data_IF_683876912308
#
_entry.id   IF_683876912308
#
_cell.length_a   1.000
_cell.length_b   1.000
_cell.length_c   1.000
_cell.angle_alpha   90.00
_cell.angle_beta   90.00
_cell.angle_gamma   90.00
#
_symmetry.space_group_name_H-M   'P 1'
#
loop_
_entity.id
_entity.type
_entity.pdbx_description
1 polymer ?
#
# COMPACT_ATOMS: atom_id res chain seq x y z
N UNK A 1 -13.44 -21.16 -1.23
CA UNK A 1 -13.02 -20.04 -0.91
C UNK A 1 -11.32 -19.43 -0.81
N UNK A 2 -11.18 -18.30 -0.89
CA UNK A 2 -9.83 -17.44 -0.66
C UNK A 2 -9.29 -17.88 0.76
N UNK A 3 -10.33 -17.23 1.73
CA UNK A 3 -10.15 -17.26 2.78
C UNK A 3 -11.23 -17.74 4.00
N UNK A 4 -11.47 -18.09 5.12
CA UNK A 4 -11.84 -18.90 6.11
C UNK A 4 -12.95 -20.60 5.17
N UNK A 5 -12.39 -20.75 4.34
CA UNK A 5 -12.34 -22.02 3.83
C UNK A 5 -11.75 -23.72 4.48
N UNK A 6 -11.82 -24.14 3.97
CA UNK A 6 -10.80 -25.67 4.79
C UNK A 6 -9.41 -25.24 5.16
N UNK A 7 -8.86 -25.67 6.01
CA UNK A 7 -7.83 -25.77 6.54
C UNK A 7 -6.75 -25.76 5.36
N UNK A 8 -5.43 -25.30 5.08
CA UNK A 8 -4.82 -25.37 4.27
C UNK A 8 -3.90 -26.73 4.00
N UNK A 9 -3.80 -27.79 5.33
CA UNK A 9 -3.33 -28.74 5.39
C UNK A 9 -1.47 -28.67 4.38
N UNK A 10 -1.54 -29.29 3.74
CA UNK A 10 -0.23 -30.02 2.81
C UNK A 10 -0.10 -28.48 1.96
N UNK A 11 1.15 -27.88 2.14
CA UNK A 11 1.43 -26.77 1.31
C UNK A 11 1.86 -27.53 0.01
N UNK A 12 0.74 -27.34 -1.13
CA UNK A 12 0.72 -28.12 -2.70
C UNK A 12 1.23 -26.67 -3.88
N UNK A 13 2.25 -26.55 -4.33
CA UNK A 13 2.31 -25.52 -5.16
C UNK A 13 2.54 -26.30 -6.73
N UNK A 14 1.75 -27.51 -7.01
CA UNK A 14 1.44 -27.87 -7.89
C UNK A 14 -0.07 -27.87 -8.70
N UNK A 15 -0.39 -27.52 -7.55
CA UNK A 15 -2.26 -27.17 -8.21
C UNK A 15 -2.96 -25.89 -7.44
N UNK A 16 -3.26 -25.25 -8.29
CA UNK A 16 -3.95 -23.98 -7.75
C UNK A 16 -4.97 -23.86 -8.28
N UNK A 17 -6.23 -22.88 -7.30
CA UNK A 17 -7.47 -22.06 -7.64
C UNK A 17 -7.36 -21.24 -8.22
N UNK A 18 -6.20 -20.41 -8.04
CA UNK A 18 -5.93 -19.18 -8.55
C UNK A 18 -4.53 -19.37 -8.66
N UNK A 19 -3.93 -19.32 -10.34
CA UNK A 19 -2.82 -18.97 -10.54
C UNK A 19 -2.29 -17.57 -10.67
N UNK A 20 -2.86 -17.05 -10.62
CA UNK A 20 -2.09 -15.41 -10.46
C UNK A 20 -1.66 -15.31 -9.17
N UNK A 21 -1.99 -15.34 -7.74
CA UNK A 21 -1.24 -15.48 -6.73
C UNK A 21 0.27 -16.12 -6.61
N UNK A 22 0.22 -17.45 -7.83
CA UNK A 22 1.70 -17.80 -7.87
C UNK A 22 2.21 -16.85 -8.44
N UNK A 23 1.55 -16.48 -9.54
CA UNK A 23 2.53 -15.71 -10.51
C UNK A 23 2.58 -14.34 -9.85
N UNK A 24 1.88 -13.98 -9.33
CA UNK A 24 2.61 -12.58 -8.55
C UNK A 24 3.83 -12.69 -7.14
N UNK A 25 3.58 -14.44 -6.33
CA UNK A 25 4.59 -14.39 -5.75
C UNK A 25 5.86 -14.76 -6.78
N UNK A 26 5.99 -15.54 -7.43
CA UNK A 26 7.24 -15.35 -8.91
C UNK A 26 7.70 -13.86 -9.05
N UNK A 27 7.19 -13.45 -9.35
CA UNK A 27 7.20 -11.78 -10.10
C UNK A 27 7.88 -10.93 -8.85
N UNK A 28 7.27 -11.19 -7.52
CA UNK A 28 8.18 -10.54 -6.60
C UNK A 28 9.55 -11.16 -5.91
N UNK A 29 9.63 -12.41 -5.89
CA UNK A 29 10.92 -12.99 -5.58
C UNK A 29 11.78 -12.24 -6.78
N UNK A 30 11.69 -12.48 -7.79
CA UNK A 30 12.37 -12.00 -8.62
C UNK A 30 12.72 -10.01 -8.72
N UNK A 31 11.99 -9.64 -8.00
CA UNK A 31 11.91 -8.37 -7.57
C UNK A 31 13.04 -7.98 -6.24
N UNK A 32 13.05 -8.74 -5.71
CA UNK A 32 14.12 -8.67 -4.71
C UNK A 32 15.38 -7.42 -4.96
N UNK A 33 15.57 -6.51 -3.76
CA UNK A 33 16.49 -5.99 -3.62
C UNK A 33 16.96 -5.56 -2.44
N UNK A 34 17.99 -5.08 -2.04
CA UNK A 34 18.36 -4.46 -1.51
C UNK A 34 18.56 -2.62 -1.12
N UNK A 35 18.59 -1.93 0.31
CA UNK A 35 18.87 -0.70 0.07
C UNK A 35 20.00 -0.12 -0.55
N UNK A 36 21.01 -0.88 0.95
CA UNK A 36 22.31 -1.08 0.35
C UNK A 36 22.76 -1.23 -1.06
N UNK A 37 22.13 -1.43 -1.96
CA UNK A 37 22.57 -1.35 -3.55
C UNK A 37 22.51 0.40 -4.50
N UNK A 38 21.79 0.83 -3.50
CA UNK A 38 21.78 2.61 -3.72
C UNK A 38 22.61 3.28 -3.31
N UNK A 39 23.45 4.15 -4.09
CA UNK A 39 24.00 4.90 -3.49
C UNK A 39 23.36 6.30 -3.00
N UNK A 40 23.47 6.79 -1.70
CA UNK A 40 23.06 8.12 -1.62
C UNK A 40 24.03 9.55 -0.69
N UNK A 41 25.28 9.08 -1.31
CA UNK A 41 25.98 9.70 -0.72
C UNK A 41 26.31 11.24 -1.55
N UNK A 42 25.37 11.81 -2.58
CA UNK A 42 25.35 12.74 -3.47
C UNK A 42 23.80 13.20 -2.94
N UNK A 43 22.79 12.49 -2.27
CA UNK A 43 21.39 12.96 -1.48
C UNK A 43 21.88 13.50 -0.53
N UNK A 44 22.92 13.38 0.16
CA UNK A 44 23.54 14.10 1.88
C UNK A 44 23.80 15.60 1.40
N UNK A 45 24.58 15.54 0.83
CA UNK A 45 24.83 16.98 -0.18
C UNK A 45 23.56 17.87 -0.86
N UNK A 46 23.02 17.48 -1.25
CA UNK A 46 21.86 17.89 -2.01
C UNK A 46 20.66 18.29 -0.80
N UNK A 47 20.28 17.89 0.37
CA UNK A 47 19.27 17.73 1.12
C UNK A 47 20.65 19.40 1.35
N UNK A 48 21.26 19.39 2.36
CA UNK A 48 22.21 20.25 2.78
C UNK A 48 21.66 22.06 2.27
N UNK A 49 21.61 21.71 0.23
CA UNK A 49 21.16 22.92 -0.08
C UNK A 49 20.31 23.16 -0.63
N UNK A 50 19.26 22.27 -0.28
CA UNK A 50 17.41 22.36 -0.51
C UNK A 50 17.18 23.68 -0.07
N UNK A 51 16.17 24.47 -0.43
CA UNK A 51 15.19 25.46 0.05
C UNK A 51 14.35 25.08 0.84
N UNK A 52 13.74 25.46 2.10
CA UNK A 52 13.18 25.43 3.18
C UNK A 52 12.20 25.02 2.70
N UNK A 53 11.46 25.30 1.71
CA UNK A 53 10.15 24.96 1.44
C UNK A 53 10.14 23.59 0.43
N UNK A 54 11.59 23.13 0.28
CA UNK A 54 12.36 22.08 -0.72
C UNK A 54 12.31 20.98 0.73
N UNK A 55 13.05 21.15 1.96
CA UNK A 55 13.18 20.46 2.67
C UNK A 55 12.15 20.14 3.57
N UNK A 56 10.41 20.86 3.52
CA UNK A 56 9.62 20.68 4.06
C UNK A 56 8.70 19.34 3.56
N UNK A 57 8.72 20.11 1.82
CA UNK A 57 8.11 18.67 1.38
C UNK A 57 8.64 17.51 1.24
N UNK A 58 10.04 17.42 1.33
CA UNK A 58 10.78 16.52 1.13
C UNK A 58 10.60 15.34 2.56
N UNK A 59 10.79 16.09 3.73
CA UNK A 59 10.93 15.62 5.12
C UNK A 59 9.54 15.13 5.69
N UNK A 60 8.44 16.18 5.17
CA UNK A 60 7.37 15.54 5.43
C UNK A 60 6.44 14.30 5.03
N UNK A 61 6.67 14.06 3.37
CA UNK A 61 6.59 13.14 2.81
C UNK A 61 7.04 11.86 3.34
N UNK A 62 8.06 12.14 3.44
CA UNK A 62 8.72 10.75 4.00
C UNK A 62 8.51 10.48 5.48
N UNK A 63 8.08 10.86 6.13
CA UNK A 63 7.45 10.75 7.02
C UNK A 63 5.47 10.27 7.30
N UNK A 64 5.35 10.40 6.22
CA UNK A 64 4.39 9.81 5.95
C UNK A 64 4.28 8.26 5.30
N UNK A 65 4.95 8.45 3.87
CA UNK A 65 5.71 6.82 3.85
C UNK A 65 5.99 6.07 4.57
N UNK A 66 6.78 6.53 5.58
CA UNK A 66 7.52 5.60 6.84
C UNK A 66 6.17 5.16 7.70
N UNK A 67 5.19 6.30 8.43
CA UNK A 67 4.10 5.89 8.92
C UNK A 67 3.59 4.85 8.55
N UNK A 68 2.95 5.23 6.65
CA UNK A 68 2.25 3.96 6.01
C UNK A 68 2.63 2.95 6.14
N UNK A 69 3.98 2.42 5.59
CA UNK A 69 4.41 1.31 5.98
C UNK A 69 4.87 0.82 6.91
N UNK A 70 4.74 1.19 8.14
CA UNK A 70 4.75 0.96 9.08
C UNK A 70 3.14 0.02 9.70
N UNK A 71 2.56 0.57 9.30
CA UNK A 71 1.32 -0.05 9.27
C UNK A 71 1.24 -1.40 8.70
N UNK A 72 1.21 -0.78 6.89
CA UNK A 72 1.15 -2.12 5.46
C UNK A 72 2.38 -3.40 6.32
N UNK A 73 3.51 -2.74 6.59
CA UNK A 73 4.77 -3.93 7.09
C UNK A 73 3.94 -5.18 8.04
N UNK A 74 3.11 -4.75 9.11
CA UNK A 74 2.79 -5.91 9.51
C UNK A 74 1.48 -6.28 9.01
N UNK A 75 0.55 -5.80 8.40
CA UNK A 75 -0.53 -5.81 8.51
C UNK A 75 -0.99 -7.16 7.69
N UNK A 76 -0.43 -7.13 6.34
CA UNK A 76 -0.75 -8.34 5.70
C UNK A 76 -1.02 -9.84 6.24
N UNK A 77 0.18 -10.14 7.38
CA UNK A 77 1.07 -11.01 8.27
C UNK A 77 -0.03 -11.14 9.65
N UNK A 78 -0.38 -10.13 10.41
CA UNK A 78 -0.91 -10.21 10.99
C UNK A 78 -2.45 -10.73 11.05
N UNK A 79 -2.91 -10.25 9.84
CA UNK A 79 -4.34 -9.85 9.62
C UNK A 79 -5.08 -10.86 9.01
N UNK A 80 -4.61 -10.97 7.54
CA UNK A 80 -4.96 -11.67 6.28
C UNK A 80 -3.94 -13.33 6.93
N UNK A 81 -2.67 -13.43 6.18
CA UNK A 81 -2.45 -14.78 6.75
C UNK A 81 -3.12 -15.96 7.59
N UNK A 82 -3.17 -15.43 8.63
CA UNK A 82 -3.72 -16.54 9.65
C UNK A 82 -5.33 -17.22 8.76
N UNK A 83 -6.06 -16.44 8.04
CA UNK A 83 -7.47 -17.24 7.34
C UNK A 83 -7.53 -17.46 5.71
N UNK A 84 -5.97 -17.50 5.25
CA UNK A 84 -6.03 -18.20 3.92
C UNK A 84 -6.10 -19.52 3.77
N UNK A 85 -7.31 -19.63 2.84
CA UNK A 85 -7.38 -20.92 2.43
C UNK A 85 -6.66 -21.93 1.58
N UNK A 86 -6.00 -20.81 0.73
CA UNK A 86 -5.19 -20.98 -0.64
C UNK A 86 -3.71 -21.18 -0.23
N UNK A 87 -2.76 -22.28 -1.25
CA UNK A 87 -1.62 -22.15 -0.49
C UNK A 87 -0.53 -21.25 -1.17
N UNK A 88 -1.12 -20.92 -2.68
CA UNK A 88 -0.73 -19.77 -3.59
C UNK A 88 -0.62 -18.76 -3.20
N UNK A 89 -1.96 -18.39 -2.69
CA UNK A 89 -2.19 -16.73 -1.85
C UNK A 89 -1.78 -16.63 0.01
N UNK A 90 -1.42 -17.54 0.64
CA UNK A 90 -0.50 -17.80 1.48
C UNK A 90 0.98 -17.47 0.94
N UNK A 91 1.76 -18.02 -0.11
CA UNK A 91 2.97 -17.76 0.00
C UNK A 91 2.78 -16.34 -0.96
N UNK A 92 1.97 -15.90 -1.77
CA UNK A 92 1.90 -14.23 -2.60
C UNK A 92 1.86 -13.72 -0.54
N UNK A 93 1.07 -13.56 0.05
CA UNK A 93 1.12 -13.10 1.45
C UNK A 93 2.70 -13.39 2.05
N UNK A 94 2.78 -14.31 2.17
CA UNK A 94 3.98 -14.16 3.08
C UNK A 94 5.47 -13.36 2.33
N UNK A 95 5.23 -13.64 0.84
CA UNK A 95 6.38 -12.86 -0.08
C UNK A 95 6.14 -11.09 -0.14
N UNK A 96 5.15 -11.12 -0.23
CA UNK A 96 3.98 -9.39 0.64
C UNK A 96 4.70 -8.66 1.22
N UNK A 97 4.86 -9.53 2.62
CA UNK A 97 5.29 -8.94 3.61
C UNK A 97 6.42 -8.87 3.70
N UNK A 98 7.44 -9.58 3.37
CA UNK A 98 8.86 -9.91 3.14
C UNK A 98 9.48 -8.31 2.54
N UNK A 99 8.39 -7.63 1.51
CA UNK A 99 8.96 -7.11 0.37
C UNK A 99 8.37 -6.12 1.37
N UNK A 100 7.48 -5.88 2.27
CA UNK A 100 7.07 -4.79 2.93
C UNK A 100 8.48 -4.37 4.07
N UNK A 101 8.85 -5.13 4.78
CA UNK A 101 9.81 -5.33 5.01
C UNK A 101 11.25 -4.70 4.65
N UNK A 102 11.58 -4.65 3.37
CA UNK A 102 12.17 -4.26 2.98
C UNK A 102 12.11 -2.48 2.52
N UNK A 103 10.84 -1.92 2.29
CA UNK A 103 10.29 -1.04 1.83
C UNK A 103 10.84 -0.42 3.66
N UNK A 104 10.36 -0.60 4.66
CA UNK A 104 10.45 -0.17 5.87
C UNK A 104 12.18 0.36 6.25
N UNK A 105 12.93 -0.89 6.00
CA UNK A 105 14.70 -0.74 6.08
C UNK A 105 14.84 0.25 5.01
N UNK A 106 14.35 0.24 4.00
CA UNK A 106 14.83 1.75 2.95
C UNK A 106 14.56 3.27 3.51
N UNK A 107 13.71 3.10 4.16
CA UNK A 107 13.48 4.21 4.68
C UNK A 107 14.33 4.84 5.91
N UNK A 108 14.49 3.82 7.05
CA UNK A 108 15.82 4.23 7.74
C UNK A 108 17.05 4.41 7.11
N UNK A 109 17.59 3.59 5.66
CA UNK A 109 18.83 3.68 5.02
C UNK A 109 18.67 5.35 4.67
N UNK A 110 17.73 5.66 3.98
CA UNK A 110 17.51 7.04 3.51
C UNK A 110 17.45 8.45 4.73
N UNK A 111 17.31 8.05 6.00
CA UNK A 111 17.28 8.89 6.75
C UNK A 111 18.44 8.87 7.87
N UNK A 112 19.05 7.44 7.87
CA UNK A 112 20.69 7.57 8.12
C UNK A 112 21.63 8.43 7.36
N UNK A 113 21.77 8.47 6.12
CA UNK A 113 21.82 8.72 5.15
C UNK A 113 21.83 10.35 4.60
N UNK A 114 20.96 10.68 5.10
CA UNK A 114 20.97 12.38 4.43
C UNK A 114 20.66 12.66 5.43
N UNK A 115 19.99 12.77 6.83
CA UNK A 115 20.22 13.24 8.11
C UNK A 115 21.12 13.16 9.13
N UNK A 116 21.94 14.21 9.76
CA UNK A 116 22.95 14.66 10.85
C UNK A 116 22.20 13.73 12.26
N UNK A 117 20.93 13.79 12.27
CA UNK A 117 20.23 12.83 13.54
C UNK A 117 19.01 12.06 12.96
N UNK A 118 19.16 11.16 12.57
CA UNK A 118 17.82 10.17 12.29
C UNK A 118 16.42 10.38 13.55
N UNK A 119 17.22 10.42 15.06
CA UNK A 119 15.46 10.54 15.39
C UNK A 119 14.90 11.62 15.57
N UNK A 120 15.23 13.09 14.93
CA UNK A 120 14.67 14.29 14.62
C UNK A 120 13.89 13.91 14.01
N UNK A 121 13.56 12.39 12.79
CA UNK A 121 12.93 12.70 12.05
C UNK A 121 11.79 11.57 12.50
N UNK A 122 12.30 10.71 12.99
CA UNK A 122 11.73 9.15 13.68
C UNK A 122 10.59 9.66 14.54
N UNK A 123 11.03 10.35 15.88
CA UNK A 123 10.87 10.63 16.69
C UNK A 123 9.23 12.07 17.07
N UNK A 124 9.41 12.56 15.73
CA UNK A 124 8.32 13.61 15.32
C UNK A 124 7.07 13.01 14.22
N UNK A 125 6.97 11.55 13.65
CA UNK A 125 6.45 10.97 12.98
C UNK A 125 5.21 10.79 14.32
N UNK A 126 5.20 10.15 15.22
CA UNK A 126 4.14 9.67 15.72
C UNK A 126 3.53 11.18 17.00
N UNK A 127 4.45 12.11 16.62
CA UNK A 127 3.45 13.42 17.25
C UNK A 127 2.67 14.39 16.47
N UNK A 128 3.15 13.95 15.02
CA UNK A 128 1.88 14.62 14.16
C UNK A 128 0.77 14.42 13.69
N UNK A 129 0.10 14.63 14.19
CA UNK A 129 -1.08 14.42 14.09
C UNK A 129 -2.38 14.73 12.45
N UNK A 130 -1.52 15.28 11.65
CA UNK A 130 -1.85 15.23 10.31
C UNK A 130 -1.31 13.79 9.80
N UNK A 131 -0.15 13.19 9.67
CA UNK A 131 -0.15 11.92 9.84
C UNK A 131 -0.79 10.93 10.25
N UNK A 132 -0.91 11.00 11.46
CA UNK A 132 -1.50 9.97 12.41
C UNK A 132 -2.74 9.67 11.98
N UNK A 133 -4.19 10.77 11.70
CA UNK A 133 -4.97 11.24 10.94
C UNK A 133 -5.05 10.37 9.98
N UNK A 134 -3.98 10.25 9.29
CA UNK A 134 -3.67 9.34 7.57
C UNK A 134 -3.97 8.03 7.44
N UNK A 135 -3.62 7.59 8.68
CA UNK A 135 -2.85 6.22 8.78
C UNK A 135 -4.31 5.53 9.73
N UNK A 136 -5.00 6.55 10.50
CA UNK A 136 -6.11 5.90 11.07
C UNK A 136 -7.23 5.06 10.56
N UNK A 137 -7.20 5.09 9.40
CA UNK A 137 -8.43 4.87 8.64
C UNK A 137 -8.07 2.95 8.33
N UNK A 138 -6.89 2.94 7.93
CA UNK A 138 -6.25 2.02 7.74
C UNK A 138 -5.83 1.10 9.09
N UNK A 139 -5.12 1.68 9.35
CA UNK A 139 -5.12 0.84 11.63
C UNK A 139 -6.49 0.57 11.58
N UNK A 140 -7.64 1.20 11.95
CA UNK A 140 -8.80 0.96 12.30
C UNK A 140 -9.54 -0.04 11.74
N UNK A 141 -9.19 -0.11 10.51
CA UNK A 141 -9.69 -1.68 9.70
C UNK A 141 -9.14 -2.72 9.84
N UNK A 142 -7.55 -3.07 10.41
CA UNK A 142 -7.10 -4.03 10.52
C UNK A 142 -7.24 -4.48 11.92
N UNK A 143 -7.35 -3.56 12.44
CA UNK A 143 -8.00 -3.82 14.35
C UNK A 143 -9.12 -4.53 14.70
N UNK A 144 -9.92 -3.86 13.87
CA UNK A 144 -11.79 -3.94 13.70
C UNK A 144 -11.61 -5.86 13.11
N UNK A 145 -11.12 -5.67 12.12
CA UNK A 145 -11.21 -7.18 11.40
C UNK A 145 -10.25 -8.08 12.92
N UNK A 146 -9.47 -7.55 12.77
CA UNK A 146 -8.77 -8.79 13.83
C UNK A 146 -9.15 -9.37 14.94
N UNK A 147 -9.71 -8.17 15.79
CA UNK A 147 -10.24 -8.08 17.20
C UNK A 147 -11.69 -9.07 16.65
N UNK A 148 -12.25 -8.85 15.88
CA UNK A 148 -13.53 -9.83 16.02
C UNK A 148 -13.38 -11.09 15.32
N UNK A 149 -12.12 -11.35 14.30
CA UNK A 149 -11.87 -12.66 14.14
C UNK A 149 -11.31 -13.36 15.21
N UNK A 150 -10.47 -13.00 16.35
CA UNK A 150 -9.96 -13.04 17.30
C UNK A 150 -11.30 -13.84 18.00
N UNK A 151 -11.88 -13.12 18.58
CA UNK A 151 -13.41 -13.06 19.48
C UNK A 151 -14.07 -14.45 19.19
N UNK A 152 -14.35 -14.62 17.87
CA UNK A 152 -15.05 -15.43 17.40
C UNK A 152 -14.29 -17.15 17.23
N UNK A 153 -13.20 -17.15 17.11
CA UNK A 153 -11.92 -17.81 16.98
C UNK A 153 -11.87 -18.55 15.93
N UNK A 154 -11.99 -17.42 14.65
CA UNK A 154 -11.91 -17.86 13.27
C UNK A 154 -10.57 -17.90 12.77
N UNK A 155 -10.22 -18.67 12.22
CA UNK A 155 -9.16 -18.69 11.00
C UNK A 155 -7.79 -19.42 12.37
N UNK A 156 -7.92 -20.11 13.00
CA UNK A 156 -6.94 -21.14 13.20
C UNK A 156 -6.64 -22.22 12.30
N UNK A 157 -5.78 -22.22 11.60
CA UNK A 157 -4.72 -22.82 10.92
C UNK A 157 -5.25 -24.71 11.18
N UNK A 158 -4.37 -24.84 12.61
CA UNK A 158 -4.87 -26.37 12.99
C UNK A 158 -6.21 -26.44 13.34
N UNK A 159 -7.23 -26.28 13.32
CA UNK A 159 -7.83 -26.53 13.59
C UNK A 159 -8.60 -27.50 14.75
N UNK A 160 -9.23 -27.16 15.17
CA UNK A 160 -9.72 -28.00 16.16
C UNK A 160 -10.82 -28.24 16.72
N UNK A 161 -10.93 -28.90 16.82
CA UNK A 161 -11.85 -29.64 17.50
C UNK A 161 -12.45 -29.19 19.04
N UNK A 162 -11.45 -28.48 19.46
CA UNK A 162 -11.41 -28.23 20.81
C UNK A 162 -12.44 -26.61 21.03
N UNK A 163 -13.51 -26.29 19.97
CA UNK A 163 -14.21 -25.23 20.59
C UNK A 163 -15.52 -25.73 20.82
N UNK A 164 -15.98 -25.29 22.02
CA UNK A 164 -17.10 -25.48 23.03
C UNK A 164 -18.45 -24.67 21.96
N UNK A 165 -18.13 -23.90 21.61
CA UNK A 165 -18.98 -22.73 20.74
C UNK A 165 -18.67 -22.40 19.26
N UNK A 166 -19.27 -22.27 17.99
CA UNK A 166 -19.24 -21.88 17.38
C UNK A 166 -20.09 -20.97 16.46
N UNK A 167 -19.30 -20.17 16.04
CA UNK A 167 -20.10 -18.59 16.01
C UNK A 167 -21.27 -19.11 14.59
N UNK A 168 -22.05 -18.42 14.79
CA UNK A 168 -23.40 -18.48 13.74
C UNK A 168 -23.12 -17.89 12.58
N UNK A 169 -23.95 -18.32 11.73
CA UNK A 169 -23.49 -17.49 10.07
C UNK A 169 -23.28 -16.50 9.98
N UNK A 170 -24.35 -15.32 11.15
CA UNK A 170 -24.52 -14.28 11.46
C UNK A 170 -23.05 -13.64 11.18
N UNK A 171 -22.63 -14.00 12.62
CA UNK A 171 -21.21 -13.90 12.70
C UNK A 171 -20.21 -13.76 11.95
N UNK A 172 -20.37 -14.81 11.26
CA UNK A 172 -19.55 -15.30 10.29
C UNK A 172 -19.56 -14.35 9.13
N UNK A 173 -20.54 -13.93 8.71
CA UNK A 173 -20.83 -13.03 7.41
C UNK A 173 -20.21 -11.79 8.40
N UNK A 174 -20.57 -11.34 9.35
CA UNK A 174 -20.25 -9.97 10.15
C UNK A 174 -18.44 -10.00 10.02
N UNK A 175 -17.87 -11.02 10.47
CA UNK A 175 -16.47 -11.20 9.83
C UNK A 175 -15.34 -11.09 8.84
N UNK A 176 -16.53 -11.26 8.07
CA UNK A 176 -16.17 -11.57 6.22
C UNK A 176 -16.53 -10.09 6.08
N UNK A 177 -17.21 -9.84 6.10
CA UNK A 177 -17.69 -7.89 5.55
C UNK A 177 -16.39 -6.88 6.37
N UNK A 178 -15.76 -7.27 8.36
CA UNK A 178 -14.48 -6.71 8.17
C UNK A 178 -13.71 -7.15 7.51
N UNK A 179 -13.37 -8.29 6.98
CA UNK A 179 -12.29 -8.19 6.03
C UNK A 179 -12.67 -7.89 4.75
N UNK A 180 -13.73 -7.88 4.16
CA UNK A 180 -13.65 -6.54 3.30
C UNK A 180 -13.16 -4.64 3.07
N UNK A 181 -13.37 -4.73 3.57
CA UNK A 181 -13.34 -3.17 4.92
C UNK A 181 -11.82 -3.35 4.85
N UNK A 182 -10.80 -4.35 5.44
CA UNK A 182 -9.37 -4.23 5.71
C UNK A 182 -9.01 -4.23 4.51
N UNK A 183 -9.00 -5.01 3.20
CA UNK A 183 -8.44 -5.57 2.03
C UNK A 183 -8.76 -3.84 1.02
N UNK A 184 -10.10 -3.54 0.99
CA UNK A 184 -10.31 -2.50 0.41
C UNK A 184 -9.46 -0.92 0.70
N UNK A 185 -9.42 -1.06 1.90
CA UNK A 185 -8.50 -0.33 3.05
C UNK A 185 -6.90 -0.38 2.47
N UNK A 186 -6.39 -1.55 2.42
CA UNK A 186 -5.28 -1.66 1.67
C UNK A 186 -5.08 -1.26 0.51
N UNK A 187 -5.85 -1.60 -0.49
CA UNK A 187 -5.89 -0.91 -1.49
C UNK A 187 -5.96 0.44 -1.77
N UNK A 188 -6.63 0.96 -1.70
CA UNK A 188 -6.79 2.76 -1.28
C UNK A 188 -5.56 3.44 -0.52
N UNK A 189 -4.69 2.31 0.33
CA UNK A 189 -3.50 3.28 0.53
C UNK A 189 -2.74 2.81 -0.40
N UNK A 190 -2.45 1.55 -0.57
CA UNK A 190 -1.32 1.25 -1.94
C UNK A 190 -2.01 1.77 -3.40
N UNK A 191 -3.18 1.89 -3.78
CA UNK A 191 -3.39 2.16 -5.24
C UNK A 191 -3.84 4.19 -4.87
N UNK A 192 -3.36 4.94 -3.66
CA UNK A 192 -3.53 5.94 -3.94
C UNK A 192 -2.64 6.96 -3.42
N UNK A 193 -2.64 6.51 -1.79
CA UNK A 193 -2.25 7.17 -0.84
C UNK A 193 -0.09 7.34 -1.01
N UNK A 194 -0.01 5.99 -1.66
CA UNK A 194 1.58 5.69 -2.04
C UNK A 194 1.81 6.36 -2.89
N UNK A 195 0.66 6.10 -4.39
CA UNK A 195 1.03 6.88 -5.19
C UNK A 195 1.27 8.36 -5.70
N UNK A 196 0.05 8.78 -4.29
CA UNK A 196 0.39 10.83 -4.42
C UNK A 196 1.86 11.11 -3.78
N UNK A 197 1.94 10.26 -2.92
CA UNK A 197 3.36 10.04 -2.17
C UNK A 197 5.19 10.34 -2.97
N UNK A 198 4.34 9.05 -3.84
CA UNK A 198 5.58 8.68 -4.39
C UNK A 198 6.18 9.69 -5.80
N UNK A 199 4.99 10.35 -6.28
CA UNK A 199 5.27 11.41 -6.84
C UNK A 199 5.87 12.84 -6.48
N UNK A 200 6.06 12.97 -5.09
CA UNK A 200 6.73 14.21 -4.59
C UNK A 200 8.03 13.69 -4.50
N UNK A 201 8.59 12.56 -4.10
CA UNK A 201 9.34 11.81 -4.26
C UNK A 201 10.37 11.69 -6.05
N UNK A 202 9.66 11.57 -6.67
CA UNK A 202 9.58 11.61 -8.32
C UNK A 202 10.13 13.30 -8.48
N UNK A 203 9.71 13.83 -8.11
CA UNK A 203 9.58 15.84 -8.54
C UNK A 203 11.09 16.18 -8.16
N UNK A 204 11.67 15.43 -7.09
CA UNK A 204 12.84 16.23 -6.56
C UNK A 204 14.44 15.32 -8.09
N UNK A 205 13.54 14.03 -8.36
CA UNK A 205 14.50 13.52 -9.26
C UNK A 205 14.79 13.83 -10.69
N UNK A 206 13.25 14.25 -11.03
CA UNK A 206 13.32 14.99 -12.37
C UNK A 206 14.21 16.14 -11.90
N UNK A 207 14.12 17.05 -11.01
CA UNK A 207 14.98 18.34 -10.60
C UNK A 207 16.38 17.89 -10.81
N UNK A 208 17.17 16.23 -10.76
CA UNK A 208 18.33 16.09 -10.14
C UNK A 208 18.96 16.23 -9.10
N UNK A 209 17.60 16.37 -8.03
CA UNK A 209 18.12 16.58 -6.61
C UNK A 209 17.42 15.16 -5.86
N UNK A 210 18.40 14.80 -4.65
CA UNK A 210 17.78 13.45 -4.12
C UNK A 210 17.35 12.19 -5.31
N UNK A 211 18.61 12.34 -6.17
CA UNK A 211 18.05 11.12 -6.77
C UNK A 211 18.30 9.64 -6.36
N UNK A 212 19.35 9.39 -5.41
CA UNK A 212 19.41 8.56 -4.40
C UNK A 212 17.81 8.11 -3.93
N UNK A 213 17.19 8.98 -3.13
CA UNK A 213 15.75 8.95 -2.75
C UNK A 213 14.93 8.06 -3.74
N UNK A 214 15.44 9.18 -4.89
CA UNK A 214 14.26 9.04 -5.58
C UNK A 214 14.02 7.58 -6.56
N UNK A 215 15.43 6.66 -7.07
CA UNK A 215 15.27 5.84 -7.03
C UNK A 215 15.09 4.44 -6.12
N UNK A 216 15.46 4.72 -4.43
CA UNK A 216 14.82 3.71 -4.42
C UNK A 216 13.21 3.89 -3.85
N UNK A 217 12.43 4.93 -4.19
CA UNK A 217 11.03 5.27 -4.40
C UNK A 217 10.59 4.43 -5.68
N UNK A 218 11.45 4.67 -6.60
CA UNK A 218 10.94 3.96 -7.98
C UNK A 218 10.87 2.28 -8.02
N UNK A 219 11.98 1.91 -6.99
CA UNK A 219 12.06 0.10 -5.95
C UNK A 219 10.61 0.29 -5.75
N UNK A 220 10.28 0.58 -4.51
CA UNK A 220 9.16 0.72 -3.82
C UNK A 220 7.83 0.52 -4.77
N UNK A 221 7.53 1.46 -5.53
CA UNK A 221 6.82 1.55 -6.49
C UNK A 221 6.33 0.74 -7.52
N UNK A 222 7.93 0.15 -7.88
CA UNK A 222 7.58 -0.89 -8.80
C UNK A 222 6.93 -2.78 -7.66
N UNK A 223 7.29 -2.55 -6.69
CA UNK A 223 7.05 -3.89 -5.47
C UNK A 223 5.32 -3.14 -5.29
N UNK A 224 4.76 -1.77 -5.40
CA UNK A 224 3.57 -1.91 -5.28
C UNK A 224 2.42 -1.92 -6.07
N UNK A 225 2.85 -1.57 -7.03
CA UNK A 225 2.43 -2.64 -8.41
C UNK A 225 2.09 -3.85 -8.14
N UNK A 226 2.57 -4.73 -7.44
CA UNK A 226 2.56 -6.42 -7.35
C UNK A 226 1.44 -6.00 -5.96
N UNK A 227 1.82 -5.52 -5.11
CA UNK A 227 0.89 -5.61 -4.18
C UNK A 227 -0.69 -5.12 -4.52
N UNK A 228 -0.73 -3.94 -4.84
CA UNK A 228 -1.52 -3.83 -5.25
C UNK A 228 -2.46 -4.34 -6.18
N UNK A 229 -1.72 -5.10 -7.17
CA UNK A 229 -2.44 -6.15 -8.06
C UNK A 229 -2.83 -7.54 -7.04
N UNK A 230 -2.30 -7.98 -5.96
CA UNK A 230 -2.81 -8.75 -5.02
C UNK A 230 -4.41 -8.53 -4.42
N UNK A 231 -4.25 -6.87 -4.09
CA UNK A 231 -6.04 -6.64 -3.71
C UNK A 231 -6.46 -6.61 -4.87
N UNK A 232 -6.42 -5.95 -6.11
CA UNK A 232 -7.17 -6.25 -7.00
C UNK A 232 -7.86 -7.64 -7.36
N UNK A 233 -6.78 -8.48 -7.26
CA UNK A 233 -7.31 -9.76 -7.61
C UNK A 233 -8.54 -10.35 -6.62
N UNK A 234 -8.15 -10.32 -5.28
CA UNK A 234 -8.61 -10.70 -4.06
C UNK A 234 -10.36 -9.90 -4.37
N UNK A 235 -10.25 -8.76 -4.42
CA UNK A 235 -11.54 -8.15 -4.30
C UNK A 235 -12.51 -8.88 -5.83
N UNK A 236 -12.11 -8.97 -7.12
CA UNK A 236 -12.46 -9.09 -8.11
C UNK A 236 -12.95 -10.32 -7.64
N UNK A 237 -12.30 -11.26 -7.07
CA UNK A 237 -12.67 -12.82 -7.40
C UNK A 237 -13.35 -12.85 -6.69
N UNK A 238 -13.82 -12.08 -5.17
CA UNK A 238 -15.14 -11.99 -4.60
C UNK A 238 -16.27 -11.51 -5.03
N UNK A 239 -16.02 -10.40 -6.28
CA UNK A 239 -17.31 -9.96 -6.57
C UNK A 239 -17.67 -11.28 -7.57
N UNK A 240 -16.69 -12.03 -8.38
CA UNK A 240 -16.87 -13.03 -9.38
C UNK A 240 -17.69 -14.34 -8.52
N UNK A 241 -17.39 -14.56 -7.36
CA UNK A 241 -17.94 -15.80 -6.48
C UNK A 241 -17.23 -16.54 -6.13
N UNK A 242 -16.39 -16.05 -5.42
CA UNK A 242 -14.88 -17.01 -4.66
C UNK A 242 -15.89 -17.52 -3.64
N UNK A 243 -16.60 -16.86 -2.84
CA UNK A 243 -17.52 -16.95 -1.93
C UNK A 243 -18.77 -16.16 -1.96
N UNK A 244 -19.57 -16.66 -1.76
CA UNK A 244 -20.92 -16.13 -1.93
C UNK A 244 -21.48 -15.32 -0.66
N UNK A 245 -21.10 -15.37 0.10
CA UNK A 245 -21.34 -14.59 1.49
C UNK A 245 -20.67 -13.47 0.78
N UNK A 246 -18.99 -13.30 0.30
CA UNK A 246 -18.48 -12.43 -0.13
C UNK A 246 -18.66 -11.51 -1.10
N UNK A 247 -19.25 -12.44 -2.05
CA UNK A 247 -20.20 -11.68 -3.10
C UNK A 247 -21.51 -10.74 -2.98
N UNK A 248 -22.03 -11.13 -1.63
CA UNK A 248 -22.91 -10.27 -1.69
C UNK A 248 -22.92 -9.29 -0.83
N UNK A 249 -21.71 -9.16 0.05
CA UNK A 249 -20.96 -8.05 0.98
C UNK A 249 -20.10 -7.33 0.06
N UNK A 250 -19.54 -7.40 -1.10
CA UNK A 250 -19.49 -6.65 -2.04
C UNK A 250 -19.87 -5.84 -2.96
N UNK A 251 -21.30 -6.42 -3.12
CA UNK A 251 -22.34 -5.47 -3.53
C UNK A 251 -22.81 -4.67 -2.53
N UNK A 252 -23.25 -5.19 -1.28
CA UNK A 252 -23.95 -3.74 -0.31
C UNK A 252 -22.53 -2.81 0.54
N UNK A 253 -21.74 -3.31 0.12
CA UNK A 253 -20.67 -2.65 0.36
C UNK A 253 -20.13 -1.37 -0.63
N UNK A 254 -20.64 -1.23 -1.61
CA UNK A 254 -20.21 -0.62 -2.72
C UNK A 254 -20.23 0.97 -2.26
N UNK A 255 -21.61 1.53 -1.83
CA UNK A 255 -21.59 2.75 -1.46
C UNK A 255 -20.03 2.87 -0.55
N UNK A 256 -20.28 1.95 0.54
CA UNK A 256 -19.10 2.34 1.37
C UNK A 256 -17.65 2.50 1.04
N UNK A 257 -17.36 1.81 0.20
CA UNK A 257 -16.33 1.84 -1.11
C UNK A 257 -16.23 2.76 -1.44
N UNK A 258 -16.95 3.63 -2.52
CA UNK A 258 -17.26 5.10 -2.50
C UNK A 258 -16.52 6.01 -1.82
N UNK A 259 -17.52 5.83 -0.87
CA UNK A 259 -16.76 6.84 0.26
C UNK A 259 -15.60 6.73 1.01
N UNK A 260 -14.85 5.62 1.13
CA UNK A 260 -13.63 5.26 1.39
C UNK A 260 -12.44 5.65 0.22
N UNK A 261 -12.72 5.65 -0.93
CA UNK A 261 -12.09 6.41 -1.82
C UNK A 261 -12.03 7.29 -1.80
N UNK A 262 -13.58 8.26 -1.72
CA UNK A 262 -13.98 9.80 -1.81
C UNK A 262 -13.46 10.56 -0.63
N UNK A 263 -13.04 9.62 0.91
CA UNK A 263 -12.42 10.39 1.72
C UNK A 263 -10.69 10.07 1.56
N UNK A 264 -10.47 9.31 1.12
CA UNK A 264 -9.10 9.46 0.77
C UNK A 264 -8.57 10.02 -0.04
N UNK A 265 -9.39 10.24 -1.35
CA UNK A 265 -8.92 11.69 -1.96
C UNK A 265 -8.65 13.32 -1.34
N UNK A 266 -10.00 13.80 -0.55
CA UNK A 266 -10.51 14.70 0.36
C UNK A 266 -9.19 15.07 1.33
N UNK A 267 -8.62 14.03 2.09
CA UNK A 267 -7.27 13.80 2.76
C UNK A 267 -6.10 14.09 2.14
N UNK A 268 -5.74 13.50 1.06
CA UNK A 268 -5.14 13.31 0.15
C UNK A 268 -4.68 14.89 -0.37
N UNK A 269 -5.87 15.67 -0.88
CA UNK A 269 -5.93 16.92 -1.48
C UNK A 269 -5.64 18.03 -0.09
N UNK A 270 -6.01 17.62 1.14
CA UNK A 270 -5.32 18.33 2.37
C UNK A 270 -4.17 18.62 2.80
N UNK A 271 -3.73 17.35 2.40
CA UNK A 271 -2.10 16.77 2.65
C UNK A 271 -1.41 17.59 1.47
N UNK A 272 -1.47 17.86 0.26
CA UNK A 272 -0.78 18.77 -0.79
C UNK A 272 -1.06 19.94 -0.65
N UNK A 273 -1.79 20.24 0.28
CA UNK A 273 -1.76 21.62 0.55
C UNK A 273 -1.18 22.00 1.65
N UNK A 274 -1.48 21.20 2.66
CA UNK A 274 -0.09 21.25 4.08
C UNK A 274 1.63 21.39 3.51
N UNK A 275 1.63 20.04 1.72
CA UNK A 275 3.20 20.33 1.64
C UNK A 275 3.57 21.13 0.61
N UNK A 276 2.76 22.41 0.21
CA UNK A 276 3.13 22.96 -0.09
C UNK A 276 2.67 24.99 -0.13
N UNK A 277 2.20 24.13 1.55
CA UNK A 277 2.05 25.88 2.12
C UNK A 277 3.04 27.20 1.61
N UNK A 278 4.05 26.62 2.18
CA UNK A 278 5.49 27.34 1.95
C UNK A 278 6.01 27.61 0.33
N UNK A 279 5.51 27.11 -0.03
CA UNK A 279 6.18 27.69 -1.93
C UNK A 279 5.91 25.70 -2.59
N UNK A 280 5.55 25.80 -3.68
CA UNK A 280 6.01 24.98 -4.64
C UNK A 280 7.28 24.48 -5.69
N UNK A 281 7.19 23.67 -6.12
CA UNK A 281 8.55 22.78 -6.90
C UNK A 281 7.98 23.43 -8.56
N UNK A 282 9.51 23.43 -9.22
CA UNK A 282 8.82 22.99 -10.57
C UNK A 282 8.69 22.25 -10.85
N UNK A 283 7.24 21.97 -11.96
CA UNK A 283 6.85 20.53 -12.06
C UNK A 283 5.56 19.53 -11.53
N UNK A 284 5.79 20.86 -9.99
CA UNK A 284 4.69 20.31 -8.97
C UNK A 284 4.38 21.15 -8.05
N UNK A 285 2.92 21.00 -8.17
CA UNK A 285 2.09 22.32 -7.03
C UNK A 285 0.83 21.87 -6.56
N UNK A 286 0.38 21.82 -5.69
CA UNK A 286 -0.83 21.78 -5.03
C UNK A 286 -2.04 21.00 -6.01
N UNK A 287 -2.77 21.88 -7.03
CA UNK A 287 -2.83 21.69 -7.85
C UNK A 287 -3.22 20.74 -8.77
N UNK A 288 -1.89 20.82 -9.17
CA UNK A 288 -1.10 19.56 -10.21
C UNK A 288 -1.50 18.24 -9.24
N UNK A 289 -0.56 18.46 -7.87
CA UNK A 289 -1.32 16.76 -7.11
C UNK A 289 -2.37 16.88 -6.87
N UNK A 290 -3.22 17.60 -6.32
CA UNK A 290 -5.11 17.27 -6.28
C UNK A 290 -5.35 16.98 -7.41
N UNK A 291 -5.09 17.27 -8.82
CA UNK A 291 -5.53 16.64 -10.14
C UNK A 291 -5.13 14.93 -10.65
N UNK A 292 -3.73 14.80 -9.87
CA UNK A 292 -3.24 13.65 -9.73
C UNK A 292 -4.03 12.91 -8.72
N UNK A 293 -4.16 13.24 -7.89
CA UNK A 293 -4.99 12.09 -6.63
C UNK A 293 -6.24 11.79 -7.41
N UNK A 294 -7.46 12.70 -8.13
CA UNK A 294 -8.49 12.13 -8.41
C UNK A 294 -8.20 11.86 -9.75
N UNK A 295 -6.96 11.52 -11.28
CA UNK A 295 -6.82 10.66 -11.74
C UNK A 295 -6.22 9.13 -11.69
N UNK A 296 -5.52 9.13 -10.42
CA UNK A 296 -5.33 7.88 -10.04
C UNK A 296 -6.34 7.18 -9.24
N UNK A 297 -7.30 7.99 -8.43
CA UNK A 297 -8.47 7.11 -7.56
C UNK A 297 -9.65 7.10 -8.66
N UNK A 298 -9.30 7.60 -9.87
CA UNK A 298 -10.52 7.30 -11.06
C UNK A 298 -10.19 5.47 -12.06
N UNK A 299 -8.80 5.21 -11.57
CA UNK A 299 -8.26 4.37 -12.04
C UNK A 299 -8.22 3.22 -11.04
N UNK A 300 -7.98 3.09 -10.40
CA UNK A 300 -8.05 2.01 -8.74
C UNK A 300 -10.11 1.72 -8.83
N UNK A 301 -10.89 2.96 -8.58
CA UNK A 301 -11.66 2.60 -8.83
C UNK A 301 -11.99 1.87 -10.30
N UNK A 302 -11.50 1.78 -11.40
CA UNK A 302 -11.95 1.21 -12.63
C UNK A 302 -11.05 -0.21 -12.08
N UNK A 303 -10.13 -0.48 -11.70
CA UNK A 303 -9.92 -1.93 -11.26
C UNK A 303 -10.23 -2.55 -10.84
N UNK A 304 -11.36 -2.38 -9.89
CA UNK A 304 -11.73 -3.20 -9.23
C UNK A 304 -13.59 -2.79 -9.35
N UNK A 305 -13.92 -2.66 -10.80
CA UNK A 305 -14.98 -2.37 -11.07
C UNK A 305 -16.09 -1.43 -10.48
N UNK A 306 -15.53 -0.33 -9.78
CA UNK A 306 -16.50 0.72 -9.88
C UNK A 306 -16.06 1.80 -10.69
N UNK A 307 -17.26 2.55 -10.85
CA UNK A 307 -17.49 4.19 -11.95
C UNK A 307 -16.73 4.69 -11.23
N UNK A 308 -15.12 5.56 -12.11
CA UNK A 308 -15.04 6.68 -12.10
C UNK A 308 -16.12 7.88 -11.74
N UNK A 309 -15.77 8.96 -10.48
CA UNK A 309 -16.44 9.96 -10.07
C UNK A 309 -15.92 11.06 -10.39
N UNK A 310 -14.89 11.37 -10.78
CA UNK A 310 -14.00 12.34 -11.20
C UNK A 310 -14.39 13.27 -12.18
N UNK A 311 -14.19 14.24 -12.50
CA UNK A 311 -14.28 14.99 -13.79
C UNK A 311 -12.87 14.95 -14.08
N UNK A 312 -12.02 14.34 -14.97
CA UNK A 312 -10.73 14.80 -15.02
C UNK A 312 -10.36 13.64 -16.44
N UNK A 313 -9.65 13.65 -17.37
CA UNK A 313 -9.73 12.79 -18.66
C UNK A 313 -8.92 11.41 -18.32
N UNK A 314 -9.23 10.44 -18.56
CA UNK A 314 -8.49 8.86 -18.30
C UNK A 314 -6.99 8.86 -19.11
N UNK A 315 -6.79 9.68 -20.50
CA UNK A 315 -5.77 9.63 -21.02
C UNK A 315 -4.40 10.87 -20.48
N UNK A 316 -5.30 11.66 -19.85
CA UNK A 316 -4.39 12.90 -19.76
C UNK A 316 -3.95 12.60 -18.22
N UNK A 317 -2.87 12.57 -17.99
CA UNK A 317 -1.68 11.98 -16.66
C UNK A 317 -1.20 13.86 -16.34
N UNK A 318 -2.26 14.04 -14.92
CA UNK A 318 -1.56 15.30 -14.61
C UNK A 318 0.00 15.35 -14.71
N UNK A 319 0.45 14.60 -14.12
CA UNK A 319 1.67 14.61 -13.88
C UNK A 319 2.63 13.77 -14.49
N UNK A 320 2.55 13.72 -16.17
CA UNK A 320 2.88 12.79 -17.25
C UNK A 320 4.77 12.22 -16.65
N UNK A 321 5.25 12.70 -16.23
CA UNK A 321 7.00 12.52 -15.95
C UNK A 321 6.69 11.42 -14.96
N UNK A 322 5.70 10.99 -14.34
CA UNK A 322 5.70 10.07 -13.20
C UNK A 322 5.83 8.60 -13.66
N UNK A 323 5.00 8.38 -14.64
CA UNK A 323 5.29 6.80 -15.74
C UNK A 323 6.64 6.41 -15.89
N UNK A 324 7.34 7.45 -16.02
CA UNK A 324 9.11 7.39 -16.03
C UNK A 324 9.68 6.56 -14.82
N UNK A 325 8.96 7.08 -13.74
CA UNK A 325 9.50 6.72 -12.47
C UNK A 325 8.70 5.11 -11.86
N UNK A 326 7.65 5.47 -12.32
CA UNK A 326 6.85 4.10 -12.00
C UNK A 326 6.68 2.95 -12.73
N UNK A 327 7.03 3.08 -14.01
CA UNK A 327 7.72 2.08 -14.93
C UNK A 327 8.80 1.24 -14.73
N UNK A 328 8.69 0.00 -14.49
CA UNK A 328 10.08 -1.17 -13.78
C UNK A 328 11.09 -1.34 -15.51
N UNK A 329 10.85 -0.53 -16.19
CA UNK A 329 11.12 -0.05 -17.25
C UNK A 329 12.86 0.60 -16.98
N UNK A 330 13.83 -0.28 -16.76
CA UNK A 330 15.23 0.32 -16.94
C UNK A 330 15.66 0.56 -15.88
N UNK A 331 14.94 -0.28 -14.77
CA UNK A 331 15.26 -0.36 -13.24
C UNK A 331 16.32 -1.51 -13.18
N UNK A 332 17.42 -1.06 -13.09
CA UNK A 332 18.86 -2.21 -13.04
C UNK A 332 19.19 -2.10 -11.53
N UNK A 333 18.29 -3.23 -10.92
CA UNK A 333 19.65 -3.49 -9.84
C UNK A 333 20.70 -4.05 -10.12
N UNK A 334 21.85 -3.75 -9.03
CA UNK A 334 22.72 -4.81 -9.29
C UNK A 334 22.71 -6.62 -9.55
N UNK A 335 23.16 -7.17 -10.50
CA UNK A 335 22.88 -8.64 -10.11
C UNK A 335 23.23 -9.17 -8.85
N UNK A 336 22.71 -10.07 -8.31
CA UNK A 336 23.11 -10.88 -7.20
C UNK A 336 23.59 -11.74 -7.48
N UNK A 337 24.90 -11.73 -6.69
CA UNK A 337 26.14 -12.81 -6.73
C UNK A 337 25.38 -13.66 -6.08
#
# INVERSE_FOLDING_TARGET
>A
PMFFGKPLGVQRYDSYKYPIFDKLTTQQLGYFWRPEEVSLQKDRGDYQTLRPEQKHIYTSNLKYQIMLDSVQGRGPGMAFLPYCSLPELEACMTVWEFMEMIHSRSYTYIIKNVYSDPSEVFDKIVTDERILERASSVTGAYNDFINHAQQYGIGNMWKDDFRDTYPSQEEIKNVKRKLYRAIANVNVLEGIRFYVSFACSFAFGELKLMEGSAKIVSLIARDENQHLAITQNIINKWKSGDDPDMKEIAKEEEEWTYSLFNNAVDEEKKWAEYLFRDGSMIGLNDKLLKNYVEWVANRRMKSIGLKPVYDIPAKSNPLPWTEHWISSKGLQVAPQE
#
